data_IF_921964041557
#
_entry.id   IF_921964041557
#
_cell.length_a   1.000
_cell.length_b   1.000
_cell.length_c   1.000
_cell.angle_alpha   90.00
_cell.angle_beta   90.00
_cell.angle_gamma   90.00
#
_symmetry.space_group_name_H-M   'P 1'
#
loop_
_entity.id
_entity.type
_entity.pdbx_description
1 polymer ?
#
# COMPACT_ATOMS: atom_id res chain seq x y z
N UNK A 1 11.75 -20.41 29.64
CA UNK A 1 10.02 -21.11 29.77
C UNK A 1 8.99 -20.72 28.83
N UNK A 2 8.68 -21.66 28.32
CA UNK A 2 7.09 -20.86 27.23
C UNK A 2 6.33 -20.30 27.87
N UNK A 3 5.66 -18.83 27.88
CA UNK A 3 4.64 -18.68 28.07
C UNK A 3 3.16 -19.36 27.40
N UNK A 4 2.51 -19.80 27.96
CA UNK A 4 0.85 -20.06 27.82
C UNK A 4 -0.35 -19.83 27.52
N UNK A 5 -0.52 -18.98 26.86
CA UNK A 5 -1.68 -18.37 26.90
C UNK A 5 -3.16 -19.26 26.91
N UNK A 6 -3.89 -19.16 27.16
CA UNK A 6 -4.99 -20.19 26.59
C UNK A 6 -6.35 -19.12 25.77
N UNK A 7 -6.61 -19.13 24.87
CA UNK A 7 -7.26 -18.69 24.16
C UNK A 7 -8.89 -18.60 24.18
N UNK A 8 -9.16 -19.54 25.46
CA UNK A 8 -10.87 -19.84 25.74
C UNK A 8 -11.44 -20.95 24.26
N UNK A 9 -10.81 -21.29 23.35
CA UNK A 9 -10.88 -22.03 22.15
C UNK A 9 -11.36 -21.15 21.04
N UNK A 10 -11.23 -19.51 21.03
CA UNK A 10 -11.01 -18.45 20.18
C UNK A 10 -10.33 -18.74 18.81
N UNK A 11 -10.54 -18.57 18.03
CA UNK A 11 -9.62 -18.57 16.76
C UNK A 11 -8.26 -17.68 16.66
N UNK A 12 -7.48 -18.02 16.15
CA UNK A 12 -5.84 -17.51 15.88
C UNK A 12 -5.41 -17.30 15.20
N UNK A 13 -5.25 -16.78 14.43
CA UNK A 13 -4.42 -15.78 12.77
C UNK A 13 -3.66 -15.24 12.99
N UNK A 14 -2.96 -15.10 11.99
CA UNK A 14 -1.35 -14.22 11.60
C UNK A 14 -2.31 -12.95 11.72
N UNK A 15 -0.96 -11.57 12.04
CA UNK A 15 -1.42 -10.40 12.27
C UNK A 15 -1.76 -9.81 10.65
N UNK A 16 -2.83 -9.21 10.44
CA UNK A 16 -2.82 -8.06 9.18
C UNK A 16 -1.72 -7.94 8.78
N UNK A 17 -1.79 -7.61 7.24
CA UNK A 17 -0.81 -6.72 6.51
C UNK A 17 -2.02 -6.16 5.30
N UNK A 18 -1.52 -4.79 5.12
CA UNK A 18 -1.99 -3.81 4.31
C UNK A 18 -0.65 -3.61 3.06
N UNK A 19 -1.28 -4.13 2.30
CA UNK A 19 -0.18 -4.55 0.91
C UNK A 19 0.02 -2.81 -0.06
N UNK A 20 -0.79 -2.12 0.50
CA UNK A 20 -1.07 -0.44 0.03
C UNK A 20 -1.51 0.64 1.05
N UNK A 21 -0.44 0.83 1.64
CA UNK A 21 -1.21 2.25 2.73
C UNK A 21 0.11 3.26 2.84
N UNK A 22 -0.57 4.19 3.02
CA UNK A 22 0.11 5.19 2.84
C UNK A 22 0.62 6.10 4.43
N UNK A 23 0.96 5.60 5.31
CA UNK A 23 1.93 5.89 6.70
C UNK A 23 0.95 6.99 6.71
N UNK A 24 1.70 8.41 6.54
CA UNK A 24 1.95 9.82 6.65
C UNK A 24 1.16 10.31 6.28
N UNK A 25 0.23 9.80 5.32
CA UNK A 25 -0.70 10.85 4.07
C UNK A 25 -2.28 10.20 4.71
N UNK A 26 -2.45 9.18 5.55
CA UNK A 26 -4.10 8.60 5.50
C UNK A 26 -4.12 9.78 6.56
N UNK A 27 -3.99 10.29 7.47
CA UNK A 27 -4.28 10.70 8.92
C UNK A 27 -4.72 12.38 8.79
N UNK A 28 -4.46 12.90 7.84
CA UNK A 28 -4.32 14.28 7.08
C UNK A 28 -5.30 14.21 5.75
N UNK A 29 -5.77 15.49 5.38
CA UNK A 29 -6.34 15.68 4.25
C UNK A 29 -5.47 16.08 2.90
N UNK A 30 -5.99 16.29 1.98
CA UNK A 30 -5.21 16.44 0.60
C UNK A 30 -4.57 17.66 0.68
N UNK A 31 -5.26 19.13 1.62
CA UNK A 31 -5.39 20.17 1.56
C UNK A 31 -3.78 20.24 2.52
N UNK A 32 -4.18 19.59 3.89
CA UNK A 32 -3.11 19.13 5.06
C UNK A 32 -1.81 18.87 4.28
N UNK A 33 -1.86 18.04 3.49
CA UNK A 33 -0.58 17.29 3.35
C UNK A 33 0.26 18.28 2.19
N UNK A 34 -0.86 18.56 1.61
CA UNK A 34 0.43 20.20 0.67
C UNK A 34 1.01 21.33 1.53
N UNK A 35 0.05 21.81 2.23
CA UNK A 35 0.41 23.20 3.13
C UNK A 35 0.55 22.96 4.72
N UNK A 36 0.12 22.33 5.08
CA UNK A 36 0.79 22.29 6.15
C UNK A 36 1.61 21.77 6.57
N UNK A 37 2.55 22.15 7.72
CA UNK A 37 3.84 22.31 8.88
C UNK A 37 4.14 20.28 8.48
N UNK A 38 5.27 19.77 8.04
CA UNK A 38 5.40 18.80 8.05
C UNK A 38 5.44 17.73 9.52
N UNK A 39 5.58 18.76 11.05
CA UNK A 39 5.46 18.36 12.10
C UNK A 39 4.32 17.60 12.24
N UNK A 40 3.52 18.38 11.75
CA UNK A 40 1.76 18.26 12.30
C UNK A 40 1.42 17.06 11.80
N UNK A 41 1.78 16.75 10.07
CA UNK A 41 1.97 15.55 9.28
C UNK A 41 2.52 14.12 10.11
N UNK A 42 3.26 14.65 10.56
CA UNK A 42 4.02 13.07 11.43
C UNK A 42 3.50 12.99 12.33
N UNK A 43 2.99 14.09 13.68
CA UNK A 43 2.50 13.68 14.36
C UNK A 43 0.66 13.30 14.40
N UNK A 44 0.12 13.48 13.40
CA UNK A 44 -0.94 12.46 12.79
C UNK A 44 -0.93 11.14 12.35
N UNK A 45 0.60 11.50 11.55
CA UNK A 45 1.03 10.26 11.49
C UNK A 45 1.19 8.86 12.12
N UNK A 46 2.10 9.62 13.62
CA UNK A 46 2.40 8.34 14.83
C UNK A 46 0.59 8.25 15.63
N UNK A 47 -0.07 9.09 15.63
CA UNK A 47 -1.46 8.67 16.10
C UNK A 47 -1.83 7.70 15.51
N UNK A 48 -2.25 7.37 14.09
CA UNK A 48 -2.62 7.05 13.30
C UNK A 48 -2.14 5.36 13.27
N UNK A 49 -0.84 5.57 13.17
CA UNK A 49 0.01 4.22 13.50
C UNK A 49 -0.55 3.69 14.43
N UNK A 50 -0.31 4.11 15.25
CA UNK A 50 -1.06 3.62 16.86
C UNK A 50 -2.62 2.83 16.50
N UNK A 51 -3.41 3.70 16.02
CA UNK A 51 -5.19 3.37 15.69
C UNK A 51 -4.85 1.88 14.94
N UNK A 52 -3.77 2.15 13.42
CA UNK A 52 -3.66 0.95 12.36
C UNK A 52 -3.24 -0.60 12.88
N UNK A 53 -2.19 -0.39 14.22
CA UNK A 53 -2.16 -1.79 14.96
C UNK A 53 -3.26 -1.87 15.94
N UNK A 54 -3.80 -1.37 16.49
CA UNK A 54 -5.11 -1.79 17.13
C UNK A 54 -6.59 -2.60 16.73
N UNK A 55 -6.30 -1.79 15.03
CA UNK A 55 -7.56 -2.28 14.13
C UNK A 55 -6.99 -4.40 13.82
N UNK A 56 -5.54 -4.64 14.35
CA UNK A 56 -4.99 -5.91 13.99
C UNK A 56 -3.84 -5.86 12.54
N UNK A 57 -3.63 -4.60 12.35
CA UNK A 57 -2.61 -4.60 10.96
C UNK A 57 -1.72 -4.63 11.54
N UNK A 58 -0.32 -5.72 11.57
CA UNK A 58 0.60 -5.81 12.38
C UNK A 58 1.69 -5.31 11.62
N UNK A 59 1.67 -5.24 10.03
CA UNK A 59 2.67 -4.87 9.41
C UNK A 59 2.07 -4.18 7.85
N UNK A 60 2.38 -2.70 7.59
CA UNK A 60 2.35 -2.52 5.99
C UNK A 60 3.27 -1.69 5.19
N UNK A 61 2.87 -2.38 4.15
CA UNK A 61 4.18 -1.78 2.95
C UNK A 61 3.28 -0.35 2.45
N UNK A 62 4.08 0.80 2.81
CA UNK A 62 3.92 2.05 2.75
C UNK A 62 4.19 2.30 1.41
N UNK A 63 3.49 2.35 0.44
CA UNK A 63 3.38 2.99 -1.10
C UNK A 63 3.99 4.32 -1.38
N UNK A 64 4.05 5.54 -0.58
CA UNK A 64 4.51 6.96 -0.78
C UNK A 64 4.55 7.49 0.78
N UNK A 65 5.60 8.31 0.73
CA UNK A 65 5.39 9.17 1.85
C UNK A 65 6.80 9.12 2.45
N UNK A 66 6.44 10.45 3.55
CA UNK A 66 8.15 10.59 3.90
C UNK A 66 7.68 9.71 5.22
N UNK A 67 7.91 8.44 5.17
CA UNK A 67 7.34 7.42 5.66
C UNK A 67 8.61 6.79 7.29
N UNK A 68 9.91 7.65 6.62
CA UNK A 68 11.23 6.56 7.09
C UNK A 68 11.47 7.46 8.95
N UNK A 69 10.94 8.55 8.71
CA UNK A 69 11.20 9.01 9.90
C UNK A 69 10.04 8.19 11.12
N UNK A 70 8.75 7.82 10.80
CA UNK A 70 7.36 7.35 11.37
C UNK A 70 8.00 6.04 11.59
N UNK A 71 8.78 4.85 10.44
CA UNK A 71 9.34 3.51 10.56
C UNK A 71 10.43 3.67 11.66
N UNK A 72 11.30 4.42 11.80
CA UNK A 72 12.61 4.39 12.63
C UNK A 72 11.90 4.60 14.01
N UNK A 73 11.08 5.28 14.71
CA UNK A 73 10.03 5.66 15.90
C UNK A 73 9.43 4.75 16.14
N UNK A 74 8.73 4.26 15.61
CA UNK A 74 8.11 2.46 16.03
C UNK A 74 9.36 1.70 15.92
N UNK A 75 9.97 1.33 15.06
CA UNK A 75 11.60 0.31 15.21
C UNK A 75 11.81 0.58 16.76
N UNK A 76 11.97 1.65 17.13
CA UNK A 76 12.81 1.96 18.68
C UNK A 76 11.75 2.13 19.63
N UNK A 77 11.03 1.19 19.38
CA UNK A 77 9.52 1.73 20.32
C UNK A 77 9.35 2.82 20.88
N UNK A 78 9.37 4.39 20.46
CA UNK A 78 8.83 5.39 20.56
C UNK A 78 7.90 5.36 20.56
N UNK A 79 6.92 5.00 19.67
CA UNK A 79 5.62 5.19 19.00
C UNK A 79 4.74 3.49 18.73
N UNK A 80 3.60 3.16 19.14
CA UNK A 80 3.09 2.06 18.73
C UNK A 80 2.85 2.44 17.21
N UNK A 81 2.64 1.43 16.66
CA UNK A 81 2.53 1.20 15.15
C UNK A 81 2.90 -0.51 14.59
N UNK A 82 2.22 -0.52 13.13
CA UNK A 82 2.94 -1.45 12.62
C UNK A 82 4.09 -1.46 12.28
N UNK A 83 4.35 -2.50 11.61
CA UNK A 83 5.99 -2.61 10.85
C UNK A 83 5.56 -2.10 9.96
N UNK A 84 6.72 -1.04 9.33
CA UNK A 84 6.68 -0.46 7.82
C UNK A 84 7.61 -1.02 6.73
N UNK A 85 6.73 -1.32 5.80
CA UNK A 85 7.88 -1.87 4.69
C UNK A 85 7.85 -0.40 3.82
N UNK A 86 8.75 0.73 4.04
CA UNK A 86 8.64 2.10 3.42
C UNK A 86 9.23 2.69 2.17
N UNK A 87 8.58 2.29 0.75
CA UNK A 87 9.06 3.23 -0.40
C UNK A 87 9.89 4.33 -0.13
N UNK A 88 9.35 5.07 0.43
CA UNK A 88 9.63 6.56 0.31
C UNK A 88 8.70 7.32 -0.23
N UNK A 89 9.52 8.24 -0.70
CA UNK A 89 8.82 9.53 -2.29
C UNK A 89 8.13 8.48 -3.23
N UNK A 90 7.20 8.95 -3.28
CA UNK A 90 6.39 8.15 -4.90
C UNK A 90 7.29 8.86 -6.25
N UNK A 91 7.74 8.26 -7.07
CA UNK A 91 8.85 8.69 -8.45
C UNK A 91 7.72 8.96 -9.47
N UNK A 92 7.73 10.00 -9.76
CA UNK A 92 6.75 10.45 -11.10
C UNK A 92 6.81 11.47 -12.04
N UNK A 93 6.85 11.46 -13.13
CA UNK A 93 7.12 12.38 -14.05
C UNK A 93 6.18 13.32 -13.79
N UNK A 94 6.96 14.83 -14.66
CA UNK A 94 6.27 16.28 -14.98
C UNK A 94 4.68 15.87 -15.76
N UNK A 95 3.73 16.76 -14.38
CA UNK A 95 2.65 16.06 -15.39
C UNK A 95 1.85 14.87 -14.96
N UNK A 96 2.64 14.01 -14.37
CA UNK A 96 2.55 12.97 -14.08
C UNK A 96 1.32 12.01 -12.40
N UNK A 97 0.92 11.27 -12.26
CA UNK A 97 -0.18 11.07 -11.41
C UNK A 97 1.10 11.36 -9.94
N UNK A 98 0.46 12.27 -8.62
CA UNK A 98 1.67 12.93 -7.79
C UNK A 98 2.39 13.80 -7.77
N UNK A 99 2.20 14.47 -9.28
CA UNK A 99 2.95 15.94 -9.43
C UNK A 99 1.37 16.64 -8.83
N UNK A 100 1.51 17.05 -7.42
CA UNK A 100 1.07 18.06 -7.06
C UNK A 100 0.97 19.47 -7.46
N UNK A 101 1.91 19.84 -8.01
CA UNK A 101 2.59 21.01 -8.58
C UNK A 101 1.11 21.57 -8.73
N UNK A 102 0.86 23.35 -8.49
CA UNK A 102 0.08 24.35 -8.93
C UNK A 102 0.30 24.54 -10.47
N UNK A 103 -0.58 24.80 -11.30
CA UNK A 103 0.27 25.48 -12.63
C UNK A 103 0.69 26.60 -12.81
N UNK A 104 0.77 27.28 -11.96
CA UNK A 104 1.38 28.61 -11.63
C UNK A 104 2.59 28.80 -10.85
N UNK A 105 2.75 27.69 -10.79
CA UNK A 105 4.66 27.40 -10.05
C UNK A 105 5.61 26.56 -11.58
N UNK A 106 4.52 26.92 -12.56
CA UNK A 106 5.02 26.22 -13.74
C UNK A 106 5.45 27.32 -14.56
N UNK A 107 6.80 27.59 -15.71
CA UNK A 107 7.98 26.87 -15.41
C UNK A 107 8.54 26.52 -14.01
N UNK A 108 8.98 26.08 -14.05
CA UNK A 108 10.50 26.12 -12.38
C UNK A 108 11.63 26.38 -13.53
N UNK A 109 12.63 26.73 -12.75
CA UNK A 109 13.59 27.07 -13.09
C UNK A 109 14.64 25.71 -12.35
N UNK A 110 15.27 24.65 -13.04
CA UNK A 110 16.17 24.11 -12.62
C UNK A 110 16.85 23.62 -10.90
N UNK A 111 16.88 22.63 -10.58
CA UNK A 111 16.89 22.76 -8.95
C UNK A 111 15.43 22.87 -8.08
N UNK A 112 14.84 23.91 -8.43
CA UNK A 112 13.73 24.32 -7.83
C UNK A 112 13.12 23.16 -7.10
N UNK A 113 12.63 22.92 -5.84
CA UNK A 113 11.69 22.02 -5.71
C UNK A 113 10.14 22.64 -4.77
N UNK A 114 9.52 21.97 -5.44
CA UNK A 114 8.05 21.86 -4.72
C UNK A 114 7.80 21.56 -3.19
N UNK A 115 6.67 22.28 -2.45
CA UNK A 115 6.89 21.85 -1.27
C UNK A 115 6.74 19.92 -0.65
N UNK A 116 5.89 19.50 -1.71
CA UNK A 116 6.04 18.26 -1.93
C UNK A 116 7.02 17.57 -1.67
N UNK A 117 7.69 18.00 -2.76
CA UNK A 117 9.44 17.31 -2.96
C UNK A 117 9.99 17.49 -1.63
N UNK A 118 10.32 18.55 -1.35
CA UNK A 118 11.19 18.97 -0.21
C UNK A 118 10.79 18.50 0.90
N UNK A 119 9.29 17.79 1.39
CA UNK A 119 9.28 17.15 2.48
C UNK A 119 8.81 15.28 2.25
N UNK A 120 9.48 15.10 0.93
CA UNK A 120 9.54 13.19 0.58
C UNK A 120 8.34 12.72 0.08
N UNK A 121 7.25 13.54 -0.28
CA UNK A 121 5.73 12.88 -0.59
C UNK A 121 6.02 12.60 -2.04
N UNK A 122 6.70 13.25 -2.99
CA UNK A 122 7.00 12.80 -4.20
C UNK A 122 8.30 13.36 -4.82
N UNK A 123 8.69 12.22 -5.75
CA UNK A 123 10.01 12.77 -6.38
C UNK A 123 9.51 12.99 -8.42
N UNK A 124 9.45 14.57 -8.14
CA UNK A 124 9.57 14.68 -10.05
C UNK A 124 10.76 14.43 -11.09
N UNK A 125 10.34 13.37 -11.55
CA UNK A 125 12.09 13.12 -12.67
C UNK A 125 11.30 12.70 -14.06
N UNK A 126 12.47 13.42 -15.16
CA UNK A 126 12.04 13.06 -16.23
C UNK A 126 13.36 12.72 -17.14
N UNK A 127 12.92 11.88 -17.69
CA UNK A 127 14.30 11.15 -18.18
C UNK A 127 15.13 10.11 -16.88
N UNK A 128 15.92 9.01 -17.82
CA UNK A 128 16.49 7.64 -17.50
C UNK A 128 17.58 8.49 -16.42
N UNK A 129 18.21 9.27 -16.44
CA UNK A 129 19.51 9.67 -15.47
C UNK A 129 18.45 10.40 -14.03
N UNK A 130 17.64 10.77 -14.23
CA UNK A 130 16.70 11.97 -13.05
C UNK A 130 16.02 10.43 -12.62
N UNK A 131 15.07 9.58 -13.24
CA UNK A 131 14.42 8.39 -12.26
C UNK A 131 15.97 7.82 -11.35
N UNK A 132 17.08 7.91 -12.54
CA UNK A 132 17.98 6.66 -11.34
C UNK A 132 18.61 7.47 -9.92
N UNK A 133 18.75 8.87 -10.15
CA UNK A 133 18.69 9.93 -8.90
C UNK A 133 17.79 9.46 -7.80
N UNK A 134 16.75 9.46 -8.15
CA UNK A 134 15.29 9.88 -7.24
C UNK A 134 15.57 8.47 -7.07
N UNK A 135 15.36 7.50 -7.53
CA UNK A 135 15.44 5.54 -7.02
C UNK A 135 16.56 5.95 -6.26
N UNK A 136 17.84 5.77 -6.26
CA UNK A 136 19.11 6.00 -5.23
C UNK A 136 18.82 6.69 -4.05
N UNK A 137 18.19 8.16 -4.06
CA UNK A 137 18.08 9.17 -3.27
C UNK A 137 16.90 7.88 -2.23
N UNK A 138 16.15 7.52 -2.61
CA UNK A 138 14.75 6.48 -1.48
C UNK A 138 15.64 5.23 -1.39
N UNK A 139 16.44 4.53 -1.98
CA UNK A 139 17.31 3.49 -1.70
C UNK A 139 17.94 3.90 -0.27
N UNK A 140 18.76 4.74 -0.89
CA UNK A 140 19.62 5.51 0.02
C UNK A 140 19.29 5.73 1.86
N UNK A 141 18.11 6.70 2.03
CA UNK A 141 17.34 6.39 2.77
C UNK A 141 16.57 5.67 3.46
N UNK A 142 16.46 4.25 3.11
CA UNK A 142 16.60 2.82 3.45
C UNK A 142 14.85 2.47 2.84
N UNK A 143 15.03 2.47 1.78
CA UNK A 143 13.57 1.69 0.95
C UNK A 143 13.74 0.41 0.96
N UNK A 144 12.67 0.04 1.37
CA UNK A 144 12.45 -1.66 0.79
C UNK A 144 11.69 -1.56 0.14
N UNK A 145 11.03 -1.21 -0.93
CA UNK A 145 10.84 -1.19 -2.37
C UNK A 145 10.66 0.66 -3.15
N UNK A 146 10.54 0.13 -4.24
CA UNK A 146 10.35 1.73 -5.06
C UNK A 146 9.29 1.58 -5.50
N UNK A 147 8.43 2.75 -5.21
CA UNK A 147 7.13 3.07 -5.98
C UNK A 147 7.35 4.24 -6.73
N UNK A 148 7.02 4.15 -8.42
CA UNK A 148 6.71 4.48 -9.62
C UNK A 148 5.20 4.71 -9.77
N UNK A 149 4.62 6.03 -10.61
CA UNK A 149 3.88 6.20 -11.04
C UNK A 149 3.76 6.09 -12.63
N UNK A 150 3.13 4.81 -13.10
CA UNK A 150 3.14 4.62 -14.02
C UNK A 150 1.95 4.86 -15.26
N UNK A 151 1.05 4.90 -14.56
CA UNK A 151 -0.04 5.39 -15.14
C UNK A 151 -1.03 6.56 -14.65
N UNK A 152 -1.87 7.32 -14.91
CA UNK A 152 -3.47 8.55 -14.81
C UNK A 152 -3.57 7.54 -13.25
N UNK A 153 -4.22 8.61 -12.59
CA UNK A 153 -4.72 8.09 -11.22
C UNK A 153 -6.14 9.18 -11.16
N UNK A 154 -7.18 8.54 -10.33
CA UNK A 154 -8.23 9.44 -9.53
C UNK A 154 -8.02 10.82 -8.83
N UNK A 155 -7.35 10.62 -7.51
CA UNK A 155 -7.29 11.61 -7.14
C UNK A 155 -6.46 12.81 -8.02
N UNK A 156 -5.55 13.11 -8.58
CA UNK A 156 -4.87 14.14 -9.36
C UNK A 156 -5.81 14.75 -10.74
N UNK A 157 -5.49 16.08 -10.53
CA UNK A 157 -6.21 16.82 -11.27
C UNK A 157 -5.77 16.51 -12.84
N UNK A 158 -4.68 16.44 -13.18
CA UNK A 158 -3.94 16.93 -14.28
C UNK A 158 -4.22 15.97 -15.76
N UNK A 159 -4.00 14.72 -14.72
CA UNK A 159 -3.37 13.61 -15.95
C UNK A 159 -4.61 12.31 -15.96
N UNK A 160 -4.99 12.25 -17.35
CA UNK A 160 -6.52 11.50 -17.59
C UNK A 160 -5.85 10.03 -17.18
N UNK A 161 -7.34 8.90 -16.82
CA UNK A 161 -6.82 7.77 -16.35
C UNK A 161 -6.58 7.04 -17.47
N UNK A 162 -5.92 7.39 -18.65
CA UNK A 162 -5.50 6.26 -19.45
C UNK A 162 -4.22 7.15 -20.32
N UNK A 163 -4.02 7.67 -19.74
CA UNK A 163 -2.40 8.46 -19.55
C UNK A 163 -1.42 7.13 -19.15
N UNK A 164 -0.56 7.10 -19.91
CA UNK A 164 0.45 6.50 -19.83
C UNK A 164 1.97 7.59 -19.61
N UNK A 165 2.50 7.23 -18.31
CA UNK A 165 3.65 7.79 -17.62
C UNK A 165 4.51 6.89 -17.80
N UNK A 166 5.76 7.60 -17.77
CA UNK A 166 7.16 7.05 -17.88
C UNK A 166 6.59 6.33 -18.96
N UNK A 167 8.58 6.48 -19.71
CA UNK A 167 8.64 5.42 -21.23
C UNK A 167 9.12 3.92 -20.02
N UNK A 168 9.33 2.91 -21.67
CA UNK A 168 9.35 1.72 -20.54
C UNK A 168 11.27 2.10 -19.88
N UNK A 169 12.14 3.06 -20.79
CA UNK A 169 13.45 3.18 -20.59
C UNK A 169 13.68 3.95 -18.91
N UNK A 170 12.93 4.23 -18.78
CA UNK A 170 13.01 5.45 -17.09
C UNK A 170 12.48 4.54 -16.70
N UNK A 171 10.81 3.84 -16.73
CA UNK A 171 10.73 2.56 -15.58
C UNK A 171 11.95 2.00 -15.40
N UNK A 172 12.57 1.38 -16.31
CA UNK A 172 13.72 0.04 -16.38
C UNK A 172 14.78 0.92 -15.74
N UNK A 173 15.31 2.00 -15.57
CA UNK A 173 16.18 2.64 -14.87
C UNK A 173 16.01 2.30 -13.36
N UNK A 174 14.50 2.90 -13.01
CA UNK A 174 14.21 2.71 -11.73
C UNK A 174 14.23 1.15 -11.06
N UNK A 175 13.63 0.21 -11.91
CA UNK A 175 14.12 -1.36 -11.88
C UNK A 175 15.56 -1.73 -11.64
N UNK A 176 16.34 -1.58 -12.39
CA UNK A 176 17.59 -1.75 -12.82
C UNK A 176 18.58 -1.03 -11.22
N UNK A 177 18.46 0.21 -10.45
CA UNK A 177 18.86 0.39 -9.51
C UNK A 177 17.80 -0.01 -8.23
N UNK A 178 16.78 -0.87 -8.64
CA UNK A 178 15.96 -1.40 -7.20
C UNK A 178 16.49 -2.76 -7.58
N UNK A 179 17.22 -3.39 -8.50
CA UNK A 179 17.77 -4.69 -8.59
C UNK A 179 18.98 -4.75 -7.85
N UNK A 180 19.65 -3.61 -8.25
CA UNK A 180 21.12 -3.85 -7.47
C UNK A 180 21.38 -3.54 -6.58
N UNK A 181 20.33 -3.02 -5.93
CA UNK A 181 20.18 -3.26 -4.15
C UNK A 181 19.16 -4.36 -3.21
N UNK A 182 19.29 -5.61 -4.51
CA UNK A 182 18.18 -6.33 -3.71
C UNK A 182 16.89 -5.98 -3.75
N UNK A 183 16.12 -5.53 -4.45
CA UNK A 183 14.32 -4.99 -4.34
C UNK A 183 13.96 -4.51 -5.17
N UNK A 184 12.69 -4.49 -5.02
CA UNK A 184 11.76 -4.45 -6.37
C UNK A 184 11.25 -3.14 -6.55
N UNK A 185 10.32 -2.70 -7.90
CA UNK A 185 9.49 -1.67 -8.00
C UNK A 185 8.07 -2.27 -8.14
N UNK A 186 7.29 -1.36 -7.26
CA UNK A 186 5.81 -1.22 -7.41
C UNK A 186 5.20 -0.17 -8.69
N UNK A 187 4.11 -0.46 -9.23
CA UNK A 187 3.95 0.77 -10.17
C UNK A 187 2.14 0.67 -9.51
N UNK A 188 1.92 2.08 -10.03
CA UNK A 188 0.60 2.87 -9.63
C UNK A 188 0.34 2.67 -10.88
N UNK A 189 -0.83 2.10 -11.62
CA UNK A 189 -1.31 2.06 -12.93
C UNK A 189 -2.87 1.24 -13.09
N UNK A 190 -3.71 1.81 -14.05
CA UNK A 190 -4.89 1.60 -14.41
C UNK A 190 -5.28 0.08 -15.12
N UNK A 191 -4.48 0.85 -16.44
CA UNK A 191 -4.92 0.33 -17.66
C UNK A 191 -4.04 -0.50 -18.46
N UNK A 192 -4.35 -1.86 -19.16
CA UNK A 192 -3.75 -2.71 -19.67
C UNK A 192 -2.43 -1.98 -20.04
N UNK A 193 -2.30 -1.27 -21.01
CA UNK A 193 -1.56 -0.52 -22.08
C UNK A 193 -0.12 0.03 -20.85
N UNK A 194 -0.94 0.44 -19.71
CA UNK A 194 0.04 1.17 -18.59
C UNK A 194 1.34 -0.59 -18.16
N UNK A 195 0.35 -1.37 -17.60
CA UNK A 195 0.42 -2.92 -16.74
C UNK A 195 1.36 -3.18 -17.81
N UNK A 196 0.95 -3.40 -18.79
CA UNK A 196 2.19 -4.22 -20.12
C UNK A 196 3.12 -4.14 -20.14
N UNK A 197 3.32 -2.15 -20.23
CA UNK A 197 4.63 -1.65 -20.59
C UNK A 197 5.81 -2.04 -19.13
N UNK A 198 4.88 -1.67 -17.73
CA UNK A 198 5.23 -1.69 -16.79
C UNK A 198 6.05 -2.91 -16.27
N UNK A 199 5.17 -4.43 -16.82
CA UNK A 199 5.98 -5.26 -16.63
C UNK A 199 6.94 -5.43 -17.16
N UNK A 200 6.89 -5.17 -18.44
CA UNK A 200 8.13 -5.31 -19.61
C UNK A 200 9.72 -4.36 -19.31
N UNK A 201 9.17 -3.21 -18.76
CA UNK A 201 10.54 -2.85 -17.52
C UNK A 201 10.99 -3.63 -16.36
N UNK A 202 10.36 -4.71 -16.06
CA UNK A 202 10.68 -5.07 -14.82
C UNK A 202 9.50 -5.21 -13.74
N UNK A 203 9.33 -4.43 -13.57
CA UNK A 203 8.05 -4.09 -12.82
C UNK A 203 7.35 -5.20 -12.10
N UNK A 204 7.75 -5.74 -10.28
CA UNK A 204 7.32 -7.03 -10.10
C UNK A 204 5.97 -6.92 -8.80
N UNK A 205 5.34 -5.40 -8.94
CA UNK A 205 4.46 -5.52 -8.15
C UNK A 205 3.77 -4.17 -9.08
N UNK A 206 2.14 -4.99 -9.45
CA UNK A 206 0.90 -4.07 -9.82
C UNK A 206 0.23 -3.07 -8.81
N UNK A 207 0.22 -1.91 -8.45
CA UNK A 207 -0.73 -1.41 -7.69
C UNK A 207 -1.87 -0.88 -8.63
N UNK A 208 -3.24 -0.97 -8.08
CA UNK A 208 -4.64 -1.25 -8.64
C UNK A 208 -4.80 -2.26 -9.60
N UNK A 209 -4.32 -1.57 -10.92
CA UNK A 209 -4.94 -2.51 -11.82
C UNK A 209 -6.20 -3.18 -12.59
N UNK A 210 -7.38 -2.26 -11.51
CA UNK A 210 -8.65 -2.61 -11.86
C UNK A 210 -9.38 -2.36 -13.39
N UNK A 211 -8.59 -1.35 -13.96
CA UNK A 211 -8.95 -1.85 -15.97
C UNK A 211 -8.15 -3.26 -16.87
N UNK A 212 -7.87 -3.99 -16.02
CA UNK A 212 -6.71 -5.03 -16.83
C UNK A 212 -7.83 -5.70 -17.92
N UNK A 213 -7.67 -6.00 -18.93
CA UNK A 213 -7.64 -6.88 -19.07
C UNK A 213 -7.31 -8.69 -19.42
N UNK A 214 -7.95 -9.56 -19.70
CA UNK A 214 -7.70 -10.71 -19.63
C UNK A 214 -6.37 -11.04 -20.32
N UNK A 215 -6.00 -10.47 -21.18
CA UNK A 215 -4.48 -10.85 -21.83
C UNK A 215 -3.55 -10.59 -20.90
N UNK A 216 -4.13 -8.89 -20.32
CA UNK A 216 -2.64 -8.29 -19.57
C UNK A 216 -2.70 -8.98 -17.90
N UNK A 217 -3.80 -9.57 -17.58
CA UNK A 217 -3.84 -10.56 -16.55
C UNK A 217 -2.89 -11.98 -16.80
N UNK A 218 -3.22 -12.34 -17.53
CA UNK A 218 -2.19 -13.36 -18.08
C UNK A 218 -1.40 -13.44 -17.79
N UNK A 219 -0.69 -12.24 -18.69
CA UNK A 219 1.00 -12.00 -18.61
C UNK A 219 1.14 -11.44 -17.44
N UNK A 220 0.45 -11.02 -16.20
CA UNK A 220 0.42 -10.70 -15.02
C UNK A 220 1.41 -12.00 -14.36
N UNK A 221 0.37 -13.10 -14.40
CA UNK A 221 0.50 -14.50 -14.12
C UNK A 221 1.94 -15.14 -14.72
N UNK A 222 2.23 -14.82 -15.73
CA UNK A 222 2.76 -15.23 -16.61
C UNK A 222 4.40 -15.37 -16.55
N UNK A 223 4.40 -13.84 -16.16
CA UNK A 223 5.97 -12.92 -15.53
C UNK A 223 5.95 -12.71 -13.92
N UNK A 224 5.10 -14.05 -13.27
CA UNK A 224 5.07 -13.98 -11.64
C UNK A 224 5.18 -12.53 -11.45
N UNK A 225 4.37 -12.00 -11.74
CA UNK A 225 4.16 -10.60 -11.44
C UNK A 225 2.80 -10.65 -10.14
N UNK A 226 3.14 -9.52 -9.04
CA UNK A 226 2.21 -9.75 -7.82
C UNK A 226 1.21 -8.36 -8.39
N UNK A 227 -0.07 -8.22 -7.79
CA UNK A 227 -1.13 -7.95 -7.98
C UNK A 227 -1.68 -7.49 -6.45
N UNK A 228 -1.32 -6.06 -6.57
CA UNK A 228 -1.72 -5.73 -5.24
C UNK A 228 -3.26 -4.57 -5.42
N UNK A 229 -4.32 -5.19 -5.21
CA UNK A 229 -5.52 -4.84 -5.69
C UNK A 229 -6.55 -3.95 -4.50
N UNK A 230 -7.11 -3.15 -4.36
CA UNK A 230 -7.99 -2.30 -3.64
C UNK A 230 -9.82 -2.42 -4.01
N UNK A 231 -10.41 -2.79 -3.24
CA UNK A 231 -11.50 -2.97 -3.43
C UNK A 231 -12.42 -2.01 -3.38
N UNK A 232 -12.14 -1.29 -4.13
CA UNK A 232 -12.61 0.14 -5.18
C UNK A 232 -14.05 0.15 -5.35
N UNK A 233 -15.05 0.29 -4.88
CA UNK A 233 -16.22 0.13 -4.69
C UNK A 233 -17.23 1.76 -4.42
N UNK A 234 -18.17 1.78 -5.45
CA UNK A 234 -19.04 3.03 -5.21
C UNK A 234 -20.26 2.32 -3.83
N UNK A 235 -19.54 2.47 -2.94
CA UNK A 235 -20.31 2.34 -1.40
C UNK A 235 -20.28 3.68 -0.66
N UNK A 236 -20.30 2.96 1.13
CA UNK A 236 -20.60 4.43 1.77
C UNK A 236 -19.28 4.33 2.16
N UNK A 237 -17.78 3.59 2.10
CA UNK A 237 -16.53 4.24 2.64
C UNK A 237 -16.16 4.82 0.84
N UNK A 238 -16.65 4.98 0.42
CA UNK A 238 -16.11 5.81 -0.83
C UNK A 238 -15.82 7.62 -0.59
N UNK A 239 -14.89 7.66 -1.55
CA UNK A 239 -14.23 9.04 -0.41
C UNK A 239 -14.79 9.90 -2.14
N UNK A 240 -16.04 10.15 -2.63
CA UNK A 240 -16.44 11.76 -3.04
C UNK A 240 -15.33 12.57 -3.29
N UNK A 241 -14.65 13.21 -4.44
CA UNK A 241 -14.04 14.30 -4.90
C UNK A 241 -15.71 15.35 -5.09
N UNK A 242 -15.32 16.65 -4.74
CA UNK A 242 -16.13 18.03 -5.65
C UNK A 242 -16.09 17.90 -7.04
N UNK A 243 -14.88 17.63 -7.78
CA UNK A 243 -14.60 17.64 -8.79
C UNK A 243 -15.34 16.73 -9.51
N UNK A 244 -16.44 16.87 -10.40
CA UNK A 244 -17.13 15.92 -11.24
C UNK A 244 -16.29 14.61 -12.01
N UNK A 245 -15.19 14.93 -12.44
CA UNK A 245 -13.87 14.52 -13.47
C UNK A 245 -13.19 13.50 -12.62
N UNK A 246 -13.28 13.86 -11.71
CA UNK A 246 -12.50 13.12 -10.54
C UNK A 246 -13.62 11.51 -10.13
N UNK A 247 -15.17 12.32 -9.88
CA UNK A 247 -15.81 11.14 -9.63
C UNK A 247 -16.37 10.48 -10.81
N UNK A 248 -15.82 10.52 -12.46
CA UNK A 248 -16.17 9.88 -13.26
C UNK A 248 -15.42 8.75 -13.24
N UNK A 249 -13.82 9.08 -13.02
CA UNK A 249 -12.56 8.06 -12.95
C UNK A 249 -13.14 6.95 -11.71
N UNK A 250 -13.47 7.34 -10.33
CA UNK A 250 -13.64 6.70 -9.59
C UNK A 250 -14.93 5.75 -9.79
N UNK A 251 -16.29 6.44 -10.86
CA UNK A 251 -17.07 5.38 -11.02
C UNK A 251 -16.33 4.53 -12.16
N UNK A 252 -15.62 4.34 -12.83
CA UNK A 252 -15.05 3.88 -13.96
C UNK A 252 -13.95 2.86 -13.12
N UNK A 253 -13.53 3.08 -12.48
CA UNK A 253 -12.57 2.37 -11.49
C UNK A 253 -13.42 1.30 -10.61
N UNK A 254 -13.97 1.47 -10.04
CA UNK A 254 -15.27 1.17 -9.35
C UNK A 254 -15.96 -0.12 -10.20
N UNK A 255 -16.53 0.11 -11.38
CA UNK A 255 -17.23 -1.07 -12.33
C UNK A 255 -15.54 -1.54 -12.68
N UNK A 256 -14.47 -1.39 -12.85
CA UNK A 256 -13.78 -2.48 -13.35
C UNK A 256 -12.89 -3.33 -12.09
N UNK A 257 -13.43 -2.39 -10.60
CA UNK A 257 -13.21 -3.58 -9.30
C UNK A 257 -13.54 -5.20 -9.43
N UNK A 258 -14.94 -5.13 -9.49
CA UNK A 258 -15.63 -6.42 -9.72
C UNK A 258 -15.19 -7.40 -10.73
N UNK A 259 -14.82 -6.87 -12.06
CA UNK A 259 -13.87 -8.12 -12.70
C UNK A 259 -12.38 -8.16 -12.48
N UNK A 260 -11.97 -6.79 -12.29
CA UNK A 260 -10.16 -7.36 -11.88
C UNK A 260 -10.30 -8.64 -11.09
N UNK A 261 -11.35 -8.49 -9.69
CA UNK A 261 -11.37 -9.53 -8.65
C UNK A 261 -11.62 -11.16 -9.21
N UNK A 262 -12.69 -10.86 -10.04
CA UNK A 262 -12.78 -12.05 -11.02
C UNK A 262 -11.73 -13.04 -11.85
N UNK A 263 -11.40 -11.88 -12.78
CA UNK A 263 -10.32 -11.93 -13.81
C UNK A 263 -8.57 -12.62 -12.72
N UNK A 264 -8.64 -12.07 -11.68
CA UNK A 264 -7.40 -12.37 -11.01
C UNK A 264 -7.47 -14.17 -10.41
N UNK A 265 -8.44 -13.82 -9.81
CA UNK A 265 -8.93 -15.37 -8.95
C UNK A 265 -9.07 -16.53 -10.34
N UNK A 266 -9.48 -16.68 -11.61
CA UNK A 266 -9.87 -17.09 -12.58
C UNK A 266 -8.49 -17.64 -12.87
N UNK A 267 -7.74 -16.69 -13.61
CA UNK A 267 -6.30 -16.97 -14.02
C UNK A 267 -5.27 -17.15 -13.47
N UNK A 268 -5.56 -16.93 -11.79
CA UNK A 268 -4.41 -17.78 -10.49
C UNK A 268 -3.48 -16.72 -10.67
N UNK A 269 -3.34 -15.52 -10.23
CA UNK A 269 -2.26 -13.98 -10.56
C UNK A 269 -1.91 -14.08 -8.85
N UNK A 270 -1.14 -13.89 -8.58
CA UNK A 270 -0.74 -13.84 -6.85
C UNK A 270 -1.35 -12.19 -6.57
N UNK A 271 -2.16 -12.35 -5.58
CA UNK A 271 -2.99 -11.13 -5.79
C UNK A 271 -2.63 -10.96 -3.61
N UNK A 272 -2.60 -9.92 -3.05
CA UNK A 272 -2.29 -8.67 -1.91
C UNK A 272 -3.47 -8.19 -1.78
N UNK A 273 -4.24 -7.95 -1.06
CA UNK A 273 -4.68 -6.87 -0.40
C UNK A 273 -3.99 -5.79 0.17
N UNK A 274 -4.36 -4.95 -0.01
CA UNK A 274 -4.15 -3.31 0.07
C UNK A 274 -5.25 -2.14 0.13
N UNK A 275 -5.57 -1.34 0.75
CA UNK A 275 -6.54 -0.24 0.97
C UNK A 275 -6.21 0.96 0.21
N UNK A 276 -5.54 1.39 0.06
CA UNK A 276 -4.82 2.74 -0.76
C UNK A 276 -5.74 3.92 0.33
N UNK A 277 -5.86 3.67 1.61
CA UNK A 277 -6.37 4.82 2.40
C UNK A 277 -5.45 6.08 2.57
N UNK A 278 -5.68 6.71 1.67
CA UNK A 278 -4.67 8.69 1.67
C UNK A 278 -5.81 9.64 1.43
N UNK A 279 -5.21 10.59 2.47
CA UNK A 279 -5.44 11.77 2.64
C UNK A 279 -7.10 11.73 3.00
N UNK A 280 -7.74 10.66 3.38
CA UNK A 280 -9.20 10.50 4.58
C UNK A 280 -9.17 10.21 5.63
N UNK A 281 -9.21 11.23 6.80
CA UNK A 281 -8.70 10.82 8.20
C UNK A 281 -10.10 10.36 8.71
N UNK A 282 -11.35 10.38 8.34
CA UNK A 282 -12.38 9.81 8.16
C UNK A 282 -12.70 8.64 8.01
N UNK A 283 -11.99 8.06 6.49
CA UNK A 283 -11.94 7.04 6.38
C UNK A 283 -10.90 6.17 6.77
N UNK A 284 -10.16 6.45 7.44
CA UNK A 284 -8.81 5.83 8.03
C UNK A 284 -9.65 4.37 9.29
N UNK A 285 -10.76 4.98 9.76
CA UNK A 285 -11.51 3.61 10.51
C UNK A 285 -12.19 2.71 9.79
N UNK A 286 -12.26 2.81 8.43
CA UNK A 286 -12.75 1.78 7.50
C UNK A 286 -11.57 0.80 7.45
N UNK A 287 -10.83 0.71 7.79
CA UNK A 287 -9.76 -0.15 7.41
C UNK A 287 -10.21 -2.11 7.17
N UNK A 288 -10.33 -2.09 8.22
CA UNK A 288 -10.50 -3.56 9.00
C UNK A 288 -12.12 -3.76 7.15
N UNK A 289 -12.79 -2.87 7.80
CA UNK A 289 -13.83 -3.32 7.00
C UNK A 289 -13.52 -2.94 4.96
N UNK A 290 -12.69 -2.53 4.81
CA UNK A 290 -11.85 -2.64 3.64
C UNK A 290 -12.07 -4.00 3.01
N UNK A 291 -11.27 -4.79 4.21
CA UNK A 291 -10.53 -6.18 3.69
C UNK A 291 -11.61 -7.00 3.84
N UNK A 292 -13.49 -6.40 4.78
CA UNK A 292 -14.54 -7.82 4.74
C UNK A 292 -14.82 -7.55 3.62
N UNK A 293 -15.05 -6.77 2.86
CA UNK A 293 -15.50 -6.07 1.53
C UNK A 293 -15.03 -7.46 0.42
N UNK A 294 -14.22 -8.15 0.60
CA UNK A 294 -13.37 -9.15 -0.11
C UNK A 294 -14.57 -9.91 -0.27
N UNK A 295 -15.05 -10.25 0.86
CA UNK A 295 -15.95 -11.67 1.08
C UNK A 295 -17.18 -11.37 0.04
N UNK A 296 -17.44 -10.29 -0.45
CA UNK A 296 -18.33 -10.19 -1.95
C UNK A 296 -17.95 -10.93 -2.91
N UNK A 297 -16.00 -11.34 -3.68
CA UNK A 297 -15.57 -11.68 -4.29
C UNK A 297 -15.05 -13.02 -4.37
N UNK A 298 -15.45 -13.33 -3.20
CA UNK A 298 -13.85 -15.00 -2.51
C UNK A 298 -14.54 -14.98 -0.79
N UNK A 299 -14.26 -16.50 -1.01
CA UNK A 299 -14.57 -16.97 0.40
C UNK A 299 -13.49 -16.20 1.61
N UNK A 300 -14.31 -15.86 2.77
CA UNK A 300 -13.52 -15.43 3.63
C UNK A 300 -12.13 -15.91 4.33
N UNK A 301 -11.55 -16.96 4.51
CA UNK A 301 -10.45 -17.11 4.57
C UNK A 301 -9.43 -17.35 3.63
N UNK A 302 -9.74 -17.09 2.06
CA UNK A 302 -9.21 -16.06 0.90
C UNK A 302 -8.75 -15.19 0.55
N UNK A 303 -9.99 -14.44 1.22
CA UNK A 303 -9.66 -13.07 1.36
C UNK A 303 -8.63 -12.92 2.91
N UNK A 304 -8.62 -13.45 3.88
CA UNK A 304 -7.50 -13.64 5.22
C UNK A 304 -6.58 -13.89 4.82
N UNK A 305 -6.28 -14.57 3.87
CA UNK A 305 -4.93 -15.11 2.82
C UNK A 305 -4.21 -14.09 2.09
N UNK A 306 -5.28 -13.12 1.54
CA UNK A 306 -4.67 -11.76 0.58
C UNK A 306 -4.34 -10.90 1.80
N UNK A 307 -4.59 -11.00 2.94
CA UNK A 307 -4.07 -9.55 4.09
C UNK A 307 -3.10 -10.50 5.02
N UNK A 308 -2.51 -11.57 4.69
CA UNK A 308 -1.81 -12.40 5.82
C UNK A 308 -0.71 -12.92 4.87
N UNK A 309 -0.44 -14.35 4.83
CA UNK A 309 0.34 -15.12 3.73
C UNK A 309 0.97 -14.40 2.78
N UNK A 310 -0.09 -14.23 1.70
CA UNK A 310 -0.10 -14.00 0.13
C UNK A 310 0.67 -12.35 0.06
N UNK A 311 0.10 -11.66 1.68
CA UNK A 311 0.65 -10.12 1.60
C UNK A 311 2.43 -10.40 1.88
N UNK A 312 2.40 -11.28 3.01
CA UNK A 312 3.73 -11.77 3.62
C UNK A 312 4.64 -12.00 2.41
N UNK A 313 4.36 -12.66 1.47
CA UNK A 313 5.23 -13.40 0.31
C UNK A 313 5.37 -12.39 -0.91
N UNK A 314 4.42 -11.15 -1.00
CA UNK A 314 4.86 -10.26 -1.72
C UNK A 314 5.88 -9.27 -0.82
N UNK A 315 5.93 -9.32 -0.05
CA UNK A 315 6.57 -8.47 1.20
C UNK A 315 8.08 -9.29 0.96
N UNK A 316 8.12 -9.81 1.10
CA UNK A 316 9.50 -10.95 1.27
C UNK A 316 10.37 -10.91 -0.37
N UNK A 317 9.79 -10.13 -1.07
CA UNK A 317 10.45 -9.23 -2.14
C UNK A 317 11.24 -8.48 -2.34
N UNK A 318 11.09 -7.94 -0.83
CA UNK A 318 12.38 -6.64 -0.51
C UNK A 318 13.74 -7.43 0.13
N UNK A 319 13.81 -8.81 -0.21
CA UNK A 319 14.70 -9.36 0.58
C UNK A 319 15.27 -8.86 1.92
N UNK A 320 16.03 -8.78 2.17
CA UNK A 320 17.42 -7.82 3.19
C UNK A 320 17.01 -6.65 3.35
N UNK A 321 16.43 -5.92 2.64
CA UNK A 321 15.95 -4.64 2.30
C UNK A 321 14.58 -4.45 3.14
N UNK A 322 13.97 -5.48 3.26
CA UNK A 322 12.95 -5.47 4.57
C UNK A 322 12.80 -4.43 5.98
N UNK A 323 13.89 -4.99 6.32
CA UNK A 323 14.90 -4.87 7.65
C UNK A 323 14.38 -5.51 9.08
N UNK A 324 13.43 -6.65 8.43
CA UNK A 324 12.56 -7.58 9.65
C UNK A 324 13.05 -8.87 9.26
N UNK A 325 13.64 -9.63 9.94
CA UNK A 325 14.02 -10.85 9.99
C UNK A 325 13.03 -11.89 10.22
N UNK A 326 12.30 -12.71 9.64
CA UNK A 326 11.61 -13.77 9.60
C UNK A 326 10.22 -13.61 8.59
N UNK A 327 9.52 -14.27 8.87
CA UNK A 327 8.16 -15.02 7.62
C UNK A 327 7.54 -13.89 7.94
N UNK A 328 6.69 -12.98 7.24
CA UNK A 328 5.68 -12.45 7.57
C UNK A 328 3.89 -13.06 7.35
N UNK A 329 3.18 -12.81 8.34
CA UNK A 329 1.76 -13.46 7.56
C UNK A 329 1.28 -14.81 7.90
N UNK A 330 2.14 -15.08 8.53
CA UNK A 330 1.71 -16.75 9.01
C UNK A 330 2.02 -17.20 10.05
N UNK A 331 1.77 -18.27 10.57
CA UNK A 331 2.00 -19.14 12.24
C UNK A 331 2.71 -20.45 11.65
N UNK A 332 4.49 -20.09 11.86
CA UNK A 332 5.04 -21.18 11.76
C UNK A 332 6.15 -20.45 12.79
N UNK A 333 6.99 -21.86 12.93
CA UNK A 333 8.42 -21.75 13.14
C UNK A 333 9.19 -20.94 12.64
N UNK A 334 9.90 -20.19 13.28
CA UNK A 334 11.08 -18.78 12.77
C UNK A 334 10.35 -18.03 12.13
N UNK A 335 9.01 -17.76 12.21
CA UNK A 335 8.33 -16.65 11.35
C UNK A 335 8.25 -15.72 13.03
N UNK A 336 7.54 -14.25 12.30
CA UNK A 336 7.73 -13.37 13.30
C UNK A 336 6.31 -13.41 13.99
N UNK A 337 6.18 -13.32 15.43
CA UNK A 337 5.37 -13.62 15.95
C UNK A 337 4.31 -12.47 16.48
N UNK A 338 3.35 -12.71 14.78
CA UNK A 338 2.04 -11.27 15.24
C UNK A 338 0.96 -12.21 14.97
N UNK A 339 0.25 -12.19 15.88
CA UNK A 339 -1.04 -12.88 16.12
C UNK A 339 -1.93 -12.40 16.77
N UNK A 340 -3.38 -12.29 16.01
CA UNK A 340 -4.71 -12.49 16.48
C UNK A 340 -5.22 -13.27 17.17
N UNK A 341 -6.39 -12.69 18.43
CA UNK A 341 -7.22 -13.86 18.77
C UNK A 341 -8.22 -12.85 18.75
N UNK A 342 -9.32 -13.47 17.87
CA UNK A 342 -10.48 -13.47 17.24
C UNK A 342 -11.49 -13.68 18.38
N UNK A 343 -12.77 -13.15 18.23
CA UNK A 343 -13.75 -13.20 18.77
C UNK A 343 -14.84 -14.52 18.38
N UNK A 344 -14.67 -14.32 16.81
CA UNK A 344 -15.82 -14.66 15.95
C UNK A 344 -15.14 -15.51 14.94
N UNK A 345 -15.86 -16.59 14.26
CA UNK A 345 -15.09 -17.71 13.59
C UNK A 345 -14.90 -16.72 12.31
N UNK A 346 -13.31 -17.10 11.91
CA UNK A 346 -13.36 -15.97 10.66
C UNK A 346 -13.47 -17.13 9.46
N UNK A 347 -14.00 -18.26 9.33
CA UNK A 347 -14.54 -19.29 8.26
C UNK A 347 -15.99 -18.58 8.14
N UNK A 348 -16.75 -17.85 8.77
CA UNK A 348 -18.25 -17.79 8.79
C UNK A 348 -18.29 -16.32 8.38
N UNK A 349 -17.15 -15.48 8.10
CA UNK A 349 -17.41 -14.11 7.55
C UNK A 349 -16.22 -13.32 8.52
N UNK A 350 -15.94 -12.16 7.83
CA UNK A 350 -14.94 -10.65 8.08
C UNK A 350 -15.85 -9.74 8.71
N UNK A 351 -17.18 -9.54 9.30
CA UNK A 351 -17.73 -8.90 9.55
C UNK A 351 -17.46 -8.01 11.07
N UNK A 352 -16.56 -9.10 11.79
CA UNK A 352 -15.75 -8.85 12.72
C UNK A 352 -14.54 -7.90 12.37
N UNK A 353 -14.60 -7.25 11.74
CA UNK A 353 -13.00 -6.43 11.40
C UNK A 353 -13.55 -5.42 11.58
N UNK A 354 -14.55 -4.78 11.32
CA UNK A 354 -15.55 -3.55 11.58
C UNK A 354 -15.85 -2.88 13.06
N UNK A 355 -15.36 -3.94 13.83
CA UNK A 355 -15.24 -3.28 15.42
C UNK A 355 -13.88 -4.36 16.04
N UNK A 356 -12.99 -3.61 15.70
CA UNK A 356 -11.83 -4.68 15.77
C UNK A 356 -11.90 -4.28 17.77
N UNK A 357 -12.45 -3.17 18.08
CA UNK A 357 -12.22 -2.89 19.70
C UNK A 357 -13.09 -4.18 20.50
N UNK A 358 -13.60 -4.78 19.99
CA UNK A 358 -14.44 -5.98 20.35
C UNK A 358 -13.94 -7.43 20.25
N UNK A 359 -13.71 -6.98 18.78
CA UNK A 359 -13.83 -8.51 18.06
C UNK A 359 -12.12 -9.07 18.04
N UNK A 360 -10.88 -8.16 18.11
CA UNK A 360 -10.34 -8.95 18.45
C UNK A 360 -9.80 -8.71 20.16
N UNK A 361 -9.93 -9.86 20.90
CA UNK A 361 -9.40 -10.37 21.91
C UNK A 361 -8.10 -10.16 22.15
N UNK A 362 -7.29 -10.88 21.58
CA UNK A 362 -5.92 -10.01 21.93
C UNK A 362 -5.02 -9.91 20.78
N UNK A 363 -3.51 -9.05 20.63
CA UNK A 363 -2.84 -8.54 19.52
C UNK A 363 -1.34 -8.72 19.80
N UNK A 364 -1.14 -9.54 19.68
CA UNK A 364 0.50 -9.65 19.77
C UNK A 364 1.62 -8.88 18.20
N UNK A 365 2.21 -8.39 18.58
CA UNK A 365 3.24 -8.41 17.26
C UNK A 365 5.15 -8.09 17.72
N UNK A 366 5.47 -9.00 17.17
CA UNK A 366 6.61 -9.64 17.47
C UNK A 366 7.03 -10.16 18.56
N UNK A 367 6.31 -10.81 18.98
CA UNK A 367 6.31 -11.57 20.65
C UNK A 367 5.35 -10.54 21.92
N UNK A 368 5.44 -9.38 21.40
CA UNK A 368 4.82 -8.37 22.55
C UNK A 368 3.41 -8.77 22.39
N UNK A 369 2.87 -8.74 23.54
CA UNK A 369 0.89 -8.58 24.17
C UNK A 369 0.89 -6.93 24.21
N UNK A 370 0.13 -6.74 23.14
CA UNK A 370 -0.40 -4.95 22.62
C UNK A 370 -1.73 -4.77 23.20
N UNK A 371 -2.74 -6.01 23.23
CA UNK A 371 -4.14 -5.93 23.92
C UNK A 371 -3.97 -7.41 24.24
N UNK A 372 -4.63 -7.03 25.41
CA UNK A 372 -5.48 -8.55 26.11
C UNK A 372 -6.73 -8.46 26.85
N UNK A 373 -7.53 -9.09 26.51
CA UNK A 373 -9.27 -9.20 26.97
C UNK A 373 -9.37 -10.47 27.19
N UNK A 374 -8.54 -11.50 26.81
CA UNK A 374 -9.28 -13.08 27.32
C UNK A 374 -9.59 -13.84 28.86
#
# INVERSE_FOLDING_TARGET
EAERIDCGGRAVIPGLIDAHWHSTLVGVTQLQAMTADIGFVHLMAGREAGATLLRGFTTVRDTGGPAFGLKLAIDRGALPGPRILASGAMISQTSGHGDFRMTSELPRADGDLSYSERVGVVAIADGRAEVLRRTREQLMKGASQIKIMAGGGVTSLYDPLESLQFTEDEMRAAVEAAEDWGTYVCAHVFTPKGIQRALRAGVKSIEHGQLADLETVRLMRDMGAWWSIQPFLADEDSNPSSDPRQNAKRQEVSVGTVQAFEMGRTVGVNMAFGTDILMNPTGASSHGRQLAKLTRFMPPLEALRMATGAAGDLLALSGERSGYDGQLGVIAEGAMADLLVVESDPEAGLDWLDTPEQSLAMIVKGGAVLKDQL
#
